data_IF_559432778336
#
_entry.id   IF_559432778336
#
_cell.length_a   1.000
_cell.length_b   1.000
_cell.length_c   1.000
_cell.angle_alpha   90.00
_cell.angle_beta   90.00
_cell.angle_gamma   90.00
#
_symmetry.space_group_name_H-M   'P 1'
#
loop_
_entity.id
_entity.type
_entity.pdbx_description
1 polymer ?
#
# COMPACT_ATOMS: atom_id res chain seq x y z
N UNK A 1 4.21 -14.67 -8.26
CA UNK A 1 3.12 -13.91 -8.00
C UNK A 1 2.83 -15.22 -7.00
N UNK A 2 2.15 -14.65 -5.89
CA UNK A 2 1.62 -15.91 -4.94
C UNK A 2 0.26 -16.08 -5.09
N UNK A 3 -0.78 -17.52 -5.79
CA UNK A 3 -1.91 -17.63 -6.00
C UNK A 3 -2.71 -16.69 -4.36
N UNK A 4 -3.84 -16.71 -4.14
CA UNK A 4 -4.75 -16.65 -3.22
C UNK A 4 -5.12 -18.02 -2.88
N UNK A 5 -4.37 -18.39 -1.58
CA UNK A 5 -4.28 -19.46 -0.99
C UNK A 5 -4.35 -19.72 0.67
N UNK A 6 -5.12 -20.71 1.27
CA UNK A 6 -5.25 -20.66 2.74
C UNK A 6 -3.46 -20.91 3.11
N UNK A 7 -3.11 -20.47 3.96
CA UNK A 7 -2.17 -20.33 4.27
C UNK A 7 -1.88 -20.28 5.83
N UNK A 8 -1.08 -21.01 6.66
CA UNK A 8 -0.78 -20.96 8.51
C UNK A 8 0.00 -20.02 8.50
N UNK A 9 0.24 -19.79 9.77
CA UNK A 9 1.66 -18.78 10.36
C UNK A 9 3.00 -18.99 9.83
N UNK A 10 2.50 -20.30 9.85
CA UNK A 10 3.84 -21.18 9.57
C UNK A 10 4.59 -21.29 8.55
N UNK A 11 3.38 -21.74 7.35
CA UNK A 11 3.77 -21.71 6.12
C UNK A 11 4.02 -20.35 5.44
N UNK A 12 3.67 -19.19 5.91
CA UNK A 12 3.89 -17.76 5.73
C UNK A 12 5.33 -17.22 5.89
N UNK A 13 5.43 -18.14 7.44
CA UNK A 13 6.92 -17.63 7.58
C UNK A 13 8.27 -17.99 6.55
N UNK A 14 7.45 -19.41 6.28
CA UNK A 14 8.72 -20.44 5.44
C UNK A 14 8.66 -19.80 3.42
N UNK A 15 7.48 -19.17 3.52
CA UNK A 15 7.25 -18.08 2.07
C UNK A 15 8.05 -17.20 2.38
N UNK A 16 7.92 -16.34 2.97
CA UNK A 16 8.82 -15.30 3.30
C UNK A 16 10.51 -14.97 3.70
N UNK A 17 10.78 -16.60 4.56
CA UNK A 17 12.24 -17.07 4.50
C UNK A 17 12.73 -16.79 3.16
N UNK A 18 12.08 -17.22 2.18
CA UNK A 18 12.61 -17.08 1.02
C UNK A 18 12.53 -16.12 0.37
N UNK A 19 12.48 -14.78 0.62
CA UNK A 19 12.19 -13.67 0.02
C UNK A 19 13.18 -12.91 -0.18
N UNK A 20 13.72 -12.08 -0.97
CA UNK A 20 14.51 -10.75 -0.92
C UNK A 20 13.74 -9.36 -0.44
N UNK A 21 12.49 -9.46 -0.99
CA UNK A 21 11.74 -8.59 -0.83
C UNK A 21 10.07 -8.90 -1.41
N UNK A 22 9.40 -8.06 -0.88
CA UNK A 22 7.52 -8.23 -0.81
C UNK A 22 6.93 -7.20 -1.98
N UNK A 23 6.02 -7.28 -2.82
CA UNK A 23 5.23 -6.18 -3.29
C UNK A 23 3.71 -6.57 -3.03
N UNK A 24 3.19 -5.86 -2.67
CA UNK A 24 1.55 -6.03 -2.80
C UNK A 24 1.10 -5.57 -3.68
N UNK A 25 0.28 -6.13 -4.75
CA UNK A 25 0.17 -4.87 -6.00
C UNK A 25 -1.76 -4.75 -5.39
N UNK A 26 -1.88 -3.84 -6.11
CA UNK A 26 -3.79 -3.20 -6.00
C UNK A 26 -4.77 -4.91 -6.57
N UNK A 27 -5.83 -4.08 -6.23
CA UNK A 27 -7.04 -5.02 -6.24
C UNK A 27 -8.58 -4.37 -5.68
N UNK A 28 -9.31 -5.70 -5.67
CA UNK A 28 -10.59 -4.76 -5.13
C UNK A 28 -10.73 -4.80 -3.53
N UNK A 29 -11.20 -4.15 -3.04
CA UNK A 29 -11.84 -3.45 -1.73
C UNK A 29 -11.49 -4.65 -0.69
N UNK A 30 -10.84 -4.83 0.42
CA UNK A 30 -10.44 -5.10 1.45
C UNK A 30 -11.97 -5.43 2.48
N UNK A 31 -12.29 -6.67 2.75
CA UNK A 31 -13.30 -7.02 3.94
C UNK A 31 -13.45 -5.97 5.18
N UNK A 32 -14.50 -5.03 5.18
CA UNK A 32 -14.60 -4.22 6.07
C UNK A 32 -14.88 -4.56 7.79
N UNK A 33 -15.13 -5.52 7.83
CA UNK A 33 -14.95 -6.48 9.16
C UNK A 33 -13.54 -6.62 9.58
N UNK A 34 -12.64 -6.37 9.00
CA UNK A 34 -11.14 -6.06 9.05
C UNK A 34 -10.63 -4.75 9.62
N UNK A 35 -11.43 -3.88 9.57
CA UNK A 35 -11.35 -2.67 10.66
C UNK A 35 -12.77 -2.37 11.43
N UNK A 36 -13.45 -3.30 11.45
CA UNK A 36 -14.64 -3.03 12.20
C UNK A 36 -15.50 -2.35 11.45
N UNK A 37 -15.72 -2.44 10.79
CA UNK A 37 -17.14 -1.27 10.01
C UNK A 37 -17.53 -2.09 9.16
N UNK A 38 -19.02 -1.65 8.88
CA UNK A 38 -19.88 -2.65 8.45
C UNK A 38 -19.74 -1.94 6.25
N UNK A 39 -19.85 -3.02 5.39
CA UNK A 39 -18.97 -2.31 3.96
C UNK A 39 -20.23 -0.97 3.61
N UNK A 40 -19.59 0.03 2.65
CA UNK A 40 -20.52 0.82 2.53
C UNK A 40 -21.31 0.28 1.15
N UNK A 41 -22.34 0.84 0.28
CA UNK A 41 -23.13 0.63 -0.82
C UNK A 41 -22.34 0.65 -1.74
N UNK A 42 -21.10 1.59 -2.16
CA UNK A 42 -20.29 1.24 -3.09
C UNK A 42 -19.43 0.43 -3.18
N UNK A 43 -19.19 -0.22 -1.83
CA UNK A 43 -17.89 -1.30 -1.51
C UNK A 43 -17.77 -2.53 -2.73
N UNK A 44 -16.89 -2.60 -3.22
CA UNK A 44 -16.60 -3.86 -3.85
C UNK A 44 -16.86 -5.28 -3.19
N UNK A 45 -16.88 -6.23 -4.17
CA UNK A 45 -17.02 -7.35 -2.95
C UNK A 45 -15.29 -7.89 -2.93
N UNK A 46 -15.05 -8.11 -1.35
CA UNK A 46 -13.95 -8.47 -1.17
C UNK A 46 -13.47 -9.91 -1.42
N UNK A 47 -12.08 -10.14 -1.78
CA UNK A 47 -11.43 -11.72 -1.56
C UNK A 47 -11.24 -11.83 -0.32
N UNK A 48 -11.90 -12.10 0.64
CA UNK A 48 -11.48 -12.77 1.90
C UNK A 48 -9.73 -13.88 1.85
N UNK A 49 -9.95 -14.73 0.97
CA UNK A 49 -9.44 -15.31 0.65
C UNK A 49 -7.51 -14.73 0.88
N UNK A 50 -7.70 -13.95 -0.56
CA UNK A 50 -6.78 -12.88 -0.50
C UNK A 50 -6.64 -11.73 0.43
N UNK A 51 -6.88 -11.55 1.64
CA UNK A 51 -7.00 -10.76 2.33
C UNK A 51 -6.43 -11.96 3.36
N UNK A 52 -7.06 -12.53 3.69
CA UNK A 52 -6.26 -13.53 4.68
C UNK A 52 -5.09 -13.84 4.64
N UNK A 53 -4.41 -14.03 2.91
CA UNK A 53 -3.24 -14.32 2.71
C UNK A 53 -2.31 -12.95 2.63
N UNK A 54 -2.30 -12.29 2.49
CA UNK A 54 -1.44 -10.91 2.68
C UNK A 54 -1.39 -10.39 3.80
N UNK A 55 -2.83 -10.19 4.74
CA UNK A 55 -2.46 -9.92 5.77
C UNK A 55 -1.06 -10.81 6.48
N UNK A 56 -1.20 -11.70 6.06
CA UNK A 56 -0.42 -13.00 6.86
C UNK A 56 0.96 -13.13 6.44
N UNK A 57 1.46 -12.79 5.35
CA UNK A 57 2.76 -12.71 4.12
C UNK A 57 2.78 -11.37 4.70
N UNK A 58 2.54 -10.52 4.98
CA UNK A 58 3.08 -8.98 5.19
C UNK A 58 3.19 -9.01 6.68
N UNK A 59 2.32 -9.42 8.26
CA UNK A 59 2.93 -9.64 9.23
C UNK A 59 3.98 -10.65 9.43
N UNK A 60 4.61 -11.33 8.32
CA UNK A 60 5.61 -12.00 8.23
C UNK A 60 6.64 -11.30 8.10
N UNK A 61 6.67 -10.22 6.58
CA UNK A 61 7.67 -10.06 6.44
C UNK A 61 8.06 -8.78 7.09
N UNK A 62 7.10 -8.34 7.93
CA UNK A 62 7.63 -6.95 8.91
C UNK A 62 8.37 -7.69 10.16
N UNK A 63 7.65 -9.07 10.65
CA UNK A 63 8.85 -9.53 11.80
C UNK A 63 9.70 -10.03 11.25
N UNK A 64 10.57 -10.42 10.04
CA UNK A 64 11.47 -10.36 9.42
C UNK A 64 12.56 -9.71 8.45
N UNK A 65 11.79 -8.55 9.00
CA UNK A 65 12.41 -6.83 8.77
C UNK A 65 12.67 -6.98 6.86
N UNK A 66 11.82 -7.85 6.37
CA UNK A 66 11.65 -8.22 5.10
C UNK A 66 11.04 -6.99 3.93
N UNK A 67 12.27 -6.34 3.39
CA UNK A 67 11.69 -5.20 2.56
C UNK A 67 10.90 -4.90 2.07
N UNK A 68 9.63 -4.51 1.93
CA UNK A 68 8.13 -4.56 1.24
C UNK A 68 8.07 -2.67 0.49
N UNK A 69 6.90 -3.18 -0.59
CA UNK A 69 6.35 -1.95 -1.10
C UNK A 69 5.01 -2.17 -1.06
N UNK A 70 3.71 -1.75 -0.67
CA UNK A 70 2.00 -1.75 -0.75
C UNK A 70 2.04 -0.64 -1.85
N UNK A 71 0.97 -1.36 -3.12
CA UNK A 71 0.90 -0.41 -3.76
C UNK A 71 -0.61 -0.80 -3.76
N UNK A 72 -1.44 0.97 -4.17
CA UNK A 72 -2.86 0.78 -3.33
C UNK A 72 -3.38 0.17 -2.63
N UNK A 73 -3.92 -0.93 -2.81
CA UNK A 73 -4.82 -2.01 -1.95
C UNK A 73 -3.74 -2.45 -1.29
N UNK A 74 -2.44 -2.46 -1.77
CA UNK A 74 -1.19 -2.74 -0.81
C UNK A 74 -1.34 -1.69 0.38
N UNK A 75 -1.84 -0.90 -0.03
CA UNK A 75 -1.13 0.59 1.61
C UNK A 75 -1.86 0.51 2.07
N UNK A 76 -3.53 0.11 1.65
CA UNK A 76 -4.37 0.02 2.59
C UNK A 76 -4.64 -1.36 3.55
N UNK A 77 -3.74 -2.16 2.88
CA UNK A 77 -3.44 -3.95 3.52
C UNK A 77 -2.74 -3.43 4.72
N UNK A 78 -1.42 -2.72 4.39
CA UNK A 78 -0.50 -2.42 5.41
C UNK A 78 -1.23 -1.35 6.81
N UNK A 79 -2.21 -0.45 6.48
CA UNK A 79 -2.63 0.44 7.23
C UNK A 79 -3.70 -0.42 7.97
N UNK A 80 -4.44 -1.44 7.90
CA UNK A 80 -5.36 -2.41 8.50
C UNK A 80 -4.77 -3.29 9.24
N UNK A 81 -3.72 -4.12 8.69
CA UNK A 81 -2.67 -4.72 9.40
C UNK A 81 -2.25 -3.87 10.61
N UNK A 82 -1.82 -2.57 10.74
CA UNK A 82 -1.65 -1.92 11.74
C UNK A 82 -2.65 -1.25 12.26
N UNK A 83 -3.83 -1.74 12.31
CA UNK A 83 -5.07 -1.97 13.21
C UNK A 83 -5.83 -0.27 12.99
N UNK A 84 -5.89 0.44 11.34
CA UNK A 84 -5.91 1.40 10.99
C UNK A 84 -7.46 1.64 10.53
N UNK A 85 -8.05 2.36 9.81
CA UNK A 85 -9.32 2.41 9.07
C UNK A 85 -9.14 2.56 7.63
N UNK A 86 -10.30 2.78 6.86
CA UNK A 86 -9.95 3.36 5.51
C UNK A 86 -11.56 4.18 5.53
N UNK A 87 -11.52 5.02 5.08
CA UNK A 87 -12.61 5.63 3.33
C UNK A 87 -13.22 4.73 3.00
N UNK A 88 -14.37 4.37 2.89
CA UNK A 88 -14.80 3.27 2.25
C UNK A 88 -15.12 3.72 0.72
N UNK A 89 -15.53 4.79 0.64
CA UNK A 89 -15.86 5.84 -0.52
C UNK A 89 -15.72 7.20 -0.56
N UNK A 90 -14.46 7.51 -1.32
CA UNK A 90 -13.71 9.04 -1.04
C UNK A 90 -14.97 9.79 -2.11
N UNK A 91 -15.41 10.09 -2.60
CA UNK A 91 -16.81 10.88 -3.37
C UNK A 91 -17.28 11.52 -2.37
N UNK A 92 -18.16 10.17 -1.13
CA UNK A 92 -18.62 11.05 -0.41
C UNK A 92 -17.62 12.21 1.04
N UNK A 93 -16.06 12.21 0.60
CA UNK A 93 -15.41 13.02 0.98
C UNK A 93 -14.82 14.12 0.43
N UNK A 94 -14.46 13.68 -0.77
CA UNK A 94 -14.05 14.77 -1.95
C UNK A 94 -14.93 15.58 -2.90
N UNK A 95 -16.12 14.88 -2.99
CA UNK A 95 -17.56 15.21 -3.25
C UNK A 95 -17.51 15.05 -5.08
N UNK A 96 -16.74 14.55 -5.65
CA UNK A 96 -16.10 13.99 -6.88
C UNK A 96 -15.65 12.33 -7.45
N UNK A 97 -15.63 11.80 -8.36
CA UNK A 97 -15.21 10.88 -8.74
C UNK A 97 -13.43 10.91 -8.81
N UNK A 98 -12.83 12.46 -9.03
CA UNK A 98 -11.49 12.49 -9.71
C UNK A 98 -10.18 11.02 -8.93
N UNK A 99 -10.29 10.62 -8.01
CA UNK A 99 -9.86 8.85 -7.52
C UNK A 99 -9.55 7.76 -8.32
N UNK A 100 -11.31 7.97 -9.33
CA UNK A 100 -11.76 6.57 -10.09
C UNK A 100 -12.48 7.13 -10.77
N UNK A 101 -12.57 7.65 -12.05
CA UNK A 101 -13.35 8.14 -12.80
C UNK A 101 -13.90 6.88 -14.00
N UNK A 102 -13.46 5.57 -13.47
CA UNK A 102 -14.47 4.42 -13.97
C UNK A 102 -12.93 3.68 -15.12
N UNK A 103 -13.55 2.73 -16.03
CA UNK A 103 -12.94 2.29 -17.50
C UNK A 103 -11.42 1.93 -17.40
N UNK A 104 -10.90 2.13 -16.14
CA UNK A 104 -9.69 2.01 -16.16
C UNK A 104 -8.80 3.25 -16.37
N UNK A 105 -9.43 4.23 -16.16
CA UNK A 105 -8.93 5.36 -16.88
C UNK A 105 -8.20 6.17 -15.47
N UNK A 106 -6.68 6.28 -15.36
CA UNK A 106 -6.03 7.03 -14.27
C UNK A 106 -5.66 8.24 -14.49
N UNK A 107 -6.44 9.15 -13.62
CA UNK A 107 -6.44 10.39 -13.28
C UNK A 107 -4.64 11.07 -12.84
N UNK A 108 -4.01 11.68 -13.89
CA UNK A 108 -2.99 12.13 -13.12
C UNK A 108 -2.91 13.22 -11.95
N UNK A 109 -2.47 13.10 -11.17
CA UNK A 109 -2.99 13.77 -9.72
C UNK A 109 -0.66 14.29 -9.56
N UNK A 110 -1.08 15.78 -8.88
CA UNK A 110 -0.13 15.65 -8.05
C UNK A 110 -0.16 15.48 -6.51
N UNK A 111 1.54 15.07 -5.88
CA UNK A 111 1.52 14.45 -4.72
C UNK A 111 2.37 14.90 -3.67
N UNK A 112 2.18 15.80 -2.85
CA UNK A 112 3.71 15.75 -1.95
C UNK A 112 3.54 15.43 -0.92
N UNK A 113 5.66 15.19 -0.93
CA UNK A 113 6.57 14.34 -0.27
C UNK A 113 6.64 14.34 0.60
N UNK A 114 6.87 14.15 2.03
CA UNK A 114 7.82 14.57 3.05
C UNK A 114 9.33 14.10 2.59
N UNK A 115 9.93 14.93 2.42
CA UNK A 115 11.53 14.90 2.05
C UNK A 115 12.62 13.87 3.19
N UNK A 116 11.85 14.17 4.57
CA UNK A 116 12.70 13.28 5.86
C UNK A 116 12.25 11.47 5.26
N UNK A 117 11.42 11.41 4.58
CA UNK A 117 10.95 9.78 4.60
C UNK A 117 12.02 9.05 3.46
N UNK A 118 12.02 7.71 3.92
CA UNK A 118 12.30 6.90 2.45
C UNK A 118 12.02 7.28 0.73
N UNK A 119 10.32 7.47 1.06
CA UNK A 119 9.82 7.83 0.06
C UNK A 119 10.66 9.36 -0.78
N UNK A 120 10.62 10.32 0.07
CA UNK A 120 11.12 11.75 0.14
C UNK A 120 12.70 11.11 -0.61
N UNK A 121 13.58 10.19 0.06
CA UNK A 121 14.80 10.30 -0.86
C UNK A 121 14.83 9.60 -2.20
N UNK A 122 13.86 8.73 -2.63
CA UNK A 122 13.90 8.59 -3.88
C UNK A 122 13.23 9.39 -4.70
N UNK A 123 11.93 9.89 -4.29
CA UNK A 123 11.01 10.85 -5.60
C UNK A 123 11.39 12.44 -5.08
N UNK A 124 12.14 12.85 -4.19
CA UNK A 124 11.74 13.79 -3.83
C UNK A 124 10.97 15.06 -2.60
N UNK A 125 10.05 16.09 -2.98
CA UNK A 125 9.22 16.79 -2.15
C UNK A 125 8.32 16.96 -2.86
N UNK A 126 7.71 15.66 -4.48
CA UNK A 126 6.96 15.95 -4.82
C UNK A 126 7.12 15.08 -6.33
N UNK A 127 5.49 13.87 -5.97
CA UNK A 127 5.76 13.35 -7.11
C UNK A 127 4.85 13.95 -8.29
N UNK A 128 5.05 14.14 -9.36
CA UNK A 128 4.21 14.83 -10.49
C UNK A 128 3.02 13.84 -11.42
N UNK A 129 2.29 13.67 -11.82
CA UNK A 129 1.49 12.83 -12.53
C UNK A 129 1.15 11.64 -12.12
N UNK A 130 1.11 11.25 -10.38
CA UNK A 130 0.95 10.30 -9.93
C UNK A 130 -0.65 9.57 -10.42
N UNK A 131 -0.58 8.45 -10.36
CA UNK A 131 -1.48 7.79 -11.58
C UNK A 131 -2.51 7.19 -10.69
N UNK A 132 -3.75 7.96 -9.93
CA UNK A 132 -4.69 7.47 -9.39
C UNK A 132 -5.97 6.85 -9.86
N UNK A 133 -6.02 6.01 -9.08
CA UNK A 133 -7.24 4.85 -9.85
C UNK A 133 -7.62 4.03 -8.35
N UNK A 134 -8.54 4.41 -7.12
CA UNK A 134 -8.73 4.14 -6.29
C UNK A 134 -10.15 5.11 -5.45
N UNK A 135 -11.11 4.39 -5.06
CA UNK A 135 -12.34 4.88 -4.37
C UNK A 135 -12.22 4.77 -2.90
N UNK A 136 -11.41 4.00 -2.41
CA UNK A 136 -11.38 4.10 -1.22
C UNK A 136 -9.91 4.82 -0.32
N UNK A 137 -9.26 5.05 0.82
CA UNK A 137 -7.97 5.96 1.27
C UNK A 137 -8.05 5.07 2.39
N UNK A 138 -6.85 5.64 3.06
CA UNK A 138 -6.68 5.60 4.57
C UNK A 138 -7.30 6.89 5.41
N UNK A 139 -7.91 6.04 6.19
CA UNK A 139 -8.39 6.92 7.09
C UNK A 139 -8.14 7.26 8.58
N UNK A 140 -8.55 6.11 9.55
CA UNK A 140 -7.33 6.44 10.60
C UNK A 140 -6.33 5.52 10.54
N UNK A 141 -5.13 6.00 11.00
CA UNK A 141 -3.81 5.42 10.52
C UNK A 141 -3.35 4.80 11.49
N UNK A 142 -3.07 3.62 11.36
CA UNK A 142 -2.16 2.21 11.85
C UNK A 142 -1.27 2.85 12.88
N UNK A 143 -0.85 1.87 13.78
CA UNK A 143 0.49 2.15 14.70
C UNK A 143 1.54 2.04 14.13
N UNK A 144 2.58 2.74 14.18
CA UNK A 144 3.80 2.54 13.78
C UNK A 144 3.83 3.03 12.64
N UNK A 145 2.64 4.02 11.56
CA UNK A 145 2.78 4.29 10.28
C UNK A 145 2.76 5.65 10.26
N UNK A 146 3.75 6.26 9.63
CA UNK A 146 3.92 7.94 9.47
C UNK A 146 3.15 8.53 7.87
N UNK A 147 2.24 8.85 8.18
CA UNK A 147 2.08 9.78 6.59
C UNK A 147 2.90 10.25 5.84
N UNK A 148 3.44 9.63 4.95
CA UNK A 148 4.64 10.47 3.67
C UNK A 148 3.96 11.06 2.82
N UNK A 149 3.20 11.14 1.83
CA UNK A 149 2.81 11.90 0.83
C UNK A 149 0.92 12.04 1.26
N UNK A 150 0.42 13.40 0.56
CA UNK A 150 -0.52 13.55 0.65
C UNK A 150 -0.94 14.36 -0.56
N UNK A 151 -1.71 13.62 -1.08
CA UNK A 151 -2.72 15.26 -2.74
C UNK A 151 -3.22 16.55 -1.71
N UNK A 152 -3.21 17.03 -2.76
CA UNK A 152 -4.01 18.90 -2.22
C UNK A 152 -4.67 18.78 -1.48
N UNK A 153 -5.72 17.99 -1.27
CA UNK A 153 -7.21 17.45 -0.45
C UNK A 153 -6.65 17.19 0.81
N UNK A 154 -5.55 16.75 0.83
CA UNK A 154 -5.61 16.43 2.29
C UNK A 154 -5.34 14.74 2.33
N UNK A 155 -6.07 14.37 1.45
CA UNK A 155 -5.80 12.47 1.01
C UNK A 155 -4.61 12.06 1.40
N UNK A 156 -4.54 10.73 2.18
CA UNK A 156 -2.88 10.00 2.15
C UNK A 156 -2.75 9.45 0.85
N UNK A 157 -1.71 9.75 0.26
CA UNK A 157 -1.27 9.09 -0.89
C UNK A 157 -0.04 8.31 -0.43
N UNK A 158 0.74 8.05 0.58
CA UNK A 158 1.96 7.34 1.13
C UNK A 158 1.97 7.03 2.31
N UNK A 159 2.35 6.58 3.10
CA UNK A 159 2.53 5.59 4.73
C UNK A 159 3.95 4.82 4.44
N UNK A 160 4.71 5.14 5.13
CA UNK A 160 5.78 4.39 5.75
C UNK A 160 6.09 3.50 7.10
N UNK A 161 5.99 2.82 7.52
CA UNK A 161 6.66 2.02 8.54
C UNK A 161 8.03 2.19 9.29
N UNK A 162 7.76 3.11 10.14
CA UNK A 162 8.76 3.74 11.26
C UNK A 162 9.74 3.29 11.61
N UNK A 163 9.56 1.90 11.69
CA UNK A 163 10.90 1.18 12.52
C UNK A 163 11.20 -0.06 11.79
N UNK A 164 11.25 -0.03 10.74
CA UNK A 164 11.36 -0.91 9.52
C UNK A 164 11.92 -0.61 8.41
N UNK A 165 13.17 -1.44 7.76
CA UNK A 165 14.41 -0.79 7.18
C UNK A 165 14.45 -0.45 6.02
N UNK A 166 13.08 -0.94 4.96
CA UNK A 166 12.05 -0.32 3.89
C UNK A 166 10.84 -0.70 3.86
N UNK A 167 9.58 0.09 4.34
CA UNK A 167 7.82 -0.59 4.69
C UNK A 167 7.64 0.72 4.18
N UNK A 168 7.44 0.83 2.57
CA UNK A 168 7.00 1.94 1.83
C UNK A 168 5.35 1.80 1.28
N UNK A 169 4.34 2.54 1.55
CA UNK A 169 3.18 2.26 0.52
C UNK A 169 2.98 3.27 0.07
N UNK A 170 2.31 3.30 -1.04
CA UNK A 170 1.65 4.41 -2.06
C UNK A 170 0.08 4.11 -2.68
N UNK A 171 -0.58 5.17 -2.57
CA UNK A 171 -2.50 4.51 -3.21
C UNK A 171 -2.16 4.71 -4.39
N UNK A 172 -1.61 5.98 -5.03
CA UNK A 172 -1.51 5.65 -6.72
C UNK A 172 -0.72 4.59 -6.72
N UNK A 173 -0.42 4.25 -8.38
CA UNK A 173 -0.26 2.67 -9.35
C UNK A 173 1.50 3.75 -9.72
N UNK A 174 2.39 3.48 -9.27
CA UNK A 174 3.75 3.95 -9.93
C UNK A 174 4.21 3.03 -11.12
N UNK A 175 3.22 1.80 -11.05
CA UNK A 175 3.41 0.57 -12.43
C UNK A 175 3.17 0.90 -13.26
N UNK A 176 1.85 1.99 -13.54
CA UNK A 176 0.99 2.30 -15.04
C UNK A 176 1.98 2.58 -15.79
N UNK A 177 3.18 3.24 -15.22
CA UNK A 177 4.05 3.92 -16.64
C UNK A 177 5.54 3.72 -16.07
N UNK A 178 6.07 4.26 -17.11
CA UNK A 178 7.96 3.90 -16.65
C UNK A 178 8.38 4.74 -16.77
N UNK A 179 7.85 6.08 -16.31
CA UNK A 179 8.69 7.53 -16.11
C UNK A 179 8.66 7.61 -15.04
N UNK A 180 8.68 6.97 -14.02
CA UNK A 180 9.48 7.18 -12.97
C UNK A 180 9.18 5.48 -12.13
N UNK A 181 10.71 4.80 -12.12
CA UNK A 181 11.21 3.75 -11.79
C UNK A 181 11.57 3.87 -10.34
N UNK A 182 11.97 4.90 -9.69
CA UNK A 182 13.08 5.39 -8.43
C UNK A 182 12.32 4.27 -7.31
N UNK A 183 10.40 4.20 -6.91
CA UNK A 183 10.36 3.85 -5.95
C UNK A 183 10.54 2.09 -6.08
N UNK A 184 10.25 1.78 -7.86
CA UNK A 184 10.94 0.17 -7.54
C UNK A 184 12.41 -0.15 -7.17
N UNK A 185 13.10 0.84 -8.01
CA UNK A 185 14.70 1.01 -7.93
C UNK A 185 14.96 0.90 -6.31
N UNK A 186 14.43 1.89 -5.14
CA UNK A 186 14.54 1.83 -4.16
C UNK A 186 14.34 0.28 -3.51
N UNK A 187 13.20 -0.33 -3.78
CA UNK A 187 12.19 -1.58 -3.30
C UNK A 187 13.95 -2.80 -3.53
N UNK A 188 14.17 -2.87 -4.86
CA UNK A 188 15.70 -3.48 -5.41
C UNK A 188 16.59 -3.38 -4.54
N UNK A 189 17.08 -2.03 -4.55
CA UNK A 189 17.97 -1.74 -3.65
C UNK A 189 18.21 -1.89 -2.47
N UNK A 190 16.88 -1.84 -1.74
CA UNK A 190 16.62 -3.08 -0.02
C UNK A 190 16.36 -4.43 -0.36
N UNK A 191 16.18 -4.66 -1.13
CA UNK A 191 15.92 -6.17 -0.98
C UNK A 191 17.52 -7.02 -1.41
N UNK A 192 18.30 -6.31 -2.29
CA UNK A 192 19.42 -6.39 -2.34
C UNK A 192 20.58 -6.10 -0.69
N UNK A 193 20.21 -5.43 -0.35
CA UNK A 193 20.78 -5.25 1.32
C UNK A 193 20.40 -6.27 1.52
N UNK A 194 19.43 -6.39 2.04
CA UNK A 194 18.75 -7.12 2.59
C UNK A 194 18.93 -8.79 2.62
N UNK A 195 19.16 -9.57 1.41
CA UNK A 195 19.70 -10.38 0.88
C UNK A 195 21.33 -10.57 1.45
N UNK A 196 22.15 -9.23 1.20
CA UNK A 196 23.37 -9.77 2.30
C UNK A 196 23.75 -10.17 3.30
N UNK A 197 22.29 -9.81 4.13
CA UNK A 197 22.50 -10.02 5.64
C UNK A 197 21.61 -11.28 6.12
N UNK A 198 21.10 -11.82 5.03
CA UNK A 198 20.93 -13.46 5.48
C UNK A 198 22.41 -14.10 5.13
#
# INVERSE_FOLDING_TARGET
MLPPQKLSDAEAKDIVSSLDGLMLCGGRDIDSSRYGQSPHAESEQPDKLRDDLEEKILSAAIAADLPFLGICRGAQMLNINRGGTLIQYLPDVVGDNRYQLGNAQFTPADVEVETSSILGSLVGAKVSNAALYHHQAIDELGKGLKVTAKSEDGIIEAVELTDHPFGVAVQWHPEQTLDDLRIFEGLIEAARKYRGTK
#
